data_IF_691568431583
#
_entry.id   IF_691568431583
#
_cell.length_a   1.000
_cell.length_b   1.000
_cell.length_c   1.000
_cell.angle_alpha   90.00
_cell.angle_beta   90.00
_cell.angle_gamma   90.00
#
_symmetry.space_group_name_H-M   'P 1'
#
loop_
_entity.id
_entity.type
_entity.pdbx_description
1 polymer ?
#
# COMPACT_ATOMS: atom_id res chain seq x y z
N UNK A 1 14.70 21.94 6.01
CA UNK A 1 14.34 21.39 4.16
C UNK A 1 13.15 20.32 4.87
N UNK A 2 11.80 20.70 4.24
CA UNK A 2 10.26 19.42 4.93
C UNK A 2 11.22 18.45 3.18
N UNK A 3 11.56 17.45 4.06
CA UNK A 3 11.37 16.57 2.90
C UNK A 3 9.86 15.61 3.01
N UNK A 4 9.04 15.92 1.95
CA UNK A 4 7.64 15.61 1.71
C UNK A 4 8.17 14.50 0.85
N UNK A 5 8.56 13.47 1.43
CA UNK A 5 8.31 12.09 0.72
C UNK A 5 7.14 11.18 1.08
N UNK A 6 6.49 10.76 0.08
CA UNK A 6 5.10 10.40 0.69
C UNK A 6 4.83 9.22 -0.18
N UNK A 7 4.98 8.24 -0.11
CA UNK A 7 4.10 7.06 -0.89
C UNK A 7 2.69 6.52 -1.58
N UNK A 8 2.40 6.00 -1.97
CA UNK A 8 1.11 5.35 -2.00
C UNK A 8 0.96 4.12 -3.37
N UNK A 9 -0.30 3.45 -2.97
CA UNK A 9 -0.38 2.06 -3.63
C UNK A 9 -1.25 2.28 -4.63
N UNK A 10 -0.36 1.73 -5.94
CA UNK A 10 -0.76 1.76 -7.07
C UNK A 10 -1.37 0.55 -7.48
N UNK A 11 -1.67 -0.43 -7.34
CA UNK A 11 -1.95 -1.48 -7.44
C UNK A 11 -2.11 -2.53 -6.54
N UNK A 12 -2.93 -2.99 -5.53
CA UNK A 12 -2.85 -4.43 -4.62
C UNK A 12 -2.68 -5.69 -5.26
N UNK A 13 -2.82 -5.97 -6.93
CA UNK A 13 -2.93 -7.34 -7.01
C UNK A 13 -2.20 -6.94 -9.04
N UNK A 14 -1.52 -7.10 -8.65
CA UNK A 14 -0.41 -7.00 -9.86
C UNK A 14 -0.35 -8.27 -11.04
N UNK A 15 -0.64 -8.55 -12.13
CA UNK A 15 -0.79 -9.85 -12.96
C UNK A 15 -0.43 -9.17 -13.98
N UNK A 16 1.09 -10.09 -14.37
CA UNK A 16 1.92 -9.00 -15.32
C UNK A 16 2.31 -7.79 -15.51
N UNK A 17 1.58 -6.93 -16.62
CA UNK A 17 1.69 -5.65 -16.57
C UNK A 17 -0.06 -5.09 -16.25
N UNK A 18 -0.93 -5.99 -15.94
CA UNK A 18 -2.37 -5.63 -15.61
C UNK A 18 -2.51 -4.94 -13.94
N UNK A 19 -2.74 -4.29 -13.45
CA UNK A 19 -3.80 -4.13 -12.23
C UNK A 19 -5.10 -4.67 -12.31
N UNK A 20 -4.79 -5.62 -11.49
CA UNK A 20 -6.51 -6.33 -10.66
C UNK A 20 -7.00 -6.15 -9.54
N UNK A 21 -6.53 -5.09 -8.93
CA UNK A 21 -7.37 -4.63 -7.85
C UNK A 21 -6.80 -3.35 -7.30
N UNK A 22 -7.28 -2.27 -6.92
CA UNK A 22 -7.18 -1.34 -6.57
C UNK A 22 -7.21 -0.74 -5.14
N UNK A 23 -6.84 0.32 -4.46
CA UNK A 23 -6.46 0.49 -3.13
C UNK A 23 -8.59 1.28 -3.43
N UNK A 24 -9.02 1.58 -2.35
CA UNK A 24 -10.52 1.95 -2.02
C UNK A 24 -10.50 3.49 -2.38
N UNK A 25 -11.19 4.27 -2.88
CA UNK A 25 -11.02 5.68 -3.43
C UNK A 25 -9.62 6.35 -4.43
N UNK A 26 -9.35 5.11 -5.60
CA UNK A 26 -8.32 5.11 -6.53
C UNK A 26 -8.65 6.29 -7.22
N UNK A 27 -8.08 6.50 -7.94
CA UNK A 27 -8.19 8.04 -8.55
C UNK A 27 -6.89 8.15 -9.70
N UNK A 28 -7.19 7.86 -11.29
CA UNK A 28 -6.54 8.30 -11.94
C UNK A 28 -5.64 9.59 -12.72
N UNK A 29 -6.45 10.49 -11.59
CA UNK A 29 -5.09 12.13 -12.01
C UNK A 29 -3.93 12.27 -10.59
N UNK A 30 -3.85 11.10 -10.24
CA UNK A 30 -2.93 10.78 -8.89
C UNK A 30 -2.63 11.85 -7.96
N UNK A 31 -4.03 12.37 -7.83
CA UNK A 31 -3.86 13.74 -6.93
C UNK A 31 -4.34 13.27 -5.29
N UNK A 32 -3.24 13.65 -4.39
CA UNK A 32 -2.64 13.12 -3.31
C UNK A 32 -4.00 13.45 -2.65
N UNK A 33 -4.69 14.27 -2.71
CA UNK A 33 -5.79 14.49 -1.50
C UNK A 33 -6.93 13.77 -1.90
N UNK A 34 -7.04 12.94 -3.05
CA UNK A 34 -7.98 11.97 -3.57
C UNK A 34 -7.10 10.53 -2.75
N UNK A 35 -5.86 10.47 -2.92
CA UNK A 35 -5.70 9.23 -2.90
C UNK A 35 -4.61 8.56 -1.67
N UNK A 36 -4.17 9.87 -0.84
CA UNK A 36 -3.42 9.67 0.31
C UNK A 36 -3.65 10.84 1.35
N UNK A 37 -2.90 10.48 2.30
CA UNK A 37 -2.93 11.43 3.25
C UNK A 37 -1.70 11.48 4.28
N UNK A 38 -1.26 12.83 4.45
CA UNK A 38 0.14 12.80 5.29
C UNK A 38 0.21 12.64 6.50
N UNK A 39 0.28 11.67 7.30
CA UNK A 39 0.08 11.33 8.38
C UNK A 39 1.77 11.51 9.28
N UNK A 40 1.70 12.98 10.35
CA UNK A 40 2.77 13.47 10.57
C UNK A 40 2.72 13.00 12.53
N UNK A 41 1.52 12.57 12.88
CA UNK A 41 1.55 11.62 14.08
C UNK A 41 1.44 10.46 14.01
N UNK A 42 2.38 9.62 14.74
CA UNK A 42 2.44 8.17 14.84
C UNK A 42 0.85 7.51 15.42
N UNK A 43 0.65 8.25 16.59
CA UNK A 43 -0.44 7.74 17.56
C UNK A 43 -1.92 8.66 17.40
N UNK A 44 -2.95 7.98 17.59
CA UNK A 44 -4.17 8.06 17.74
C UNK A 44 -4.82 8.73 16.23
N UNK A 45 -4.02 8.91 15.12
CA UNK A 45 -4.68 9.13 13.69
C UNK A 45 -5.84 8.14 13.21
N UNK A 46 -6.24 8.27 12.02
CA UNK A 46 -6.66 7.69 11.47
C UNK A 46 -5.43 6.32 10.44
N UNK A 47 -6.41 5.61 10.08
CA UNK A 47 -5.52 4.26 9.27
C UNK A 47 -4.82 4.59 7.80
N UNK A 48 -6.21 5.42 7.40
CA UNK A 48 -6.49 5.63 5.85
C UNK A 48 -6.81 7.19 6.10
N UNK A 49 -7.41 7.75 4.82
CA UNK A 49 -8.26 9.18 4.40
C UNK A 49 -8.97 9.12 5.28
N UNK A 50 -9.48 9.93 6.21
CA UNK A 50 -11.01 10.07 6.81
C UNK A 50 -11.73 10.01 5.60
N UNK A 51 -13.31 9.44 5.17
CA UNK A 51 -14.18 9.51 4.57
C UNK A 51 -13.48 8.73 3.64
N UNK A 52 -12.49 8.64 3.46
CA UNK A 52 -12.69 6.95 2.13
C UNK A 52 -12.69 5.84 2.67
N UNK A 53 -12.39 5.38 3.79
CA UNK A 53 -12.38 4.30 4.60
C UNK A 53 -13.77 3.74 4.71
N UNK A 54 -15.34 4.81 5.33
CA UNK A 54 -15.89 4.28 5.66
C UNK A 54 -17.36 3.73 4.42
N UNK A 55 -17.15 3.80 2.93
CA UNK A 55 -17.98 3.59 1.55
C UNK A 55 -17.41 2.97 1.19
N UNK A 56 -17.73 1.43 0.81
CA UNK A 56 -17.51 0.62 0.02
C UNK A 56 -18.06 1.10 -1.45
N UNK A 57 -18.96 2.08 -1.60
CA UNK A 57 -19.17 2.64 -2.78
C UNK A 57 -17.86 3.22 -3.42
N UNK A 58 -17.26 3.57 -3.15
CA UNK A 58 -15.55 3.80 -3.73
C UNK A 58 -14.93 2.98 -4.54
N UNK A 59 -15.31 2.01 -4.56
CA UNK A 59 -15.01 1.26 -6.14
C UNK A 59 -15.42 1.17 -7.46
N UNK A 60 -15.25 2.02 -8.34
CA UNK A 60 -16.13 1.92 -9.56
C UNK A 60 -15.35 0.46 -10.56
N UNK A 61 -16.46 -0.15 -11.59
CA UNK A 61 -15.91 -1.15 -12.36
C UNK A 61 -14.54 -0.63 -12.99
N UNK A 62 -14.10 0.45 -13.41
CA UNK A 62 -12.92 0.46 -14.15
C UNK A 62 -11.77 0.47 -13.00
N UNK A 63 -11.98 0.67 -11.75
CA UNK A 63 -10.95 0.27 -10.30
C UNK A 63 -11.76 -0.32 -9.69
N UNK A 64 -11.68 -2.10 -9.68
CA UNK A 64 -12.46 -2.76 -8.29
C UNK A 64 -11.34 -3.46 -7.28
N UNK A 65 -12.02 -3.76 -6.68
CA UNK A 65 -11.24 -4.49 -5.40
C UNK A 65 -10.02 -6.01 -5.92
N UNK A 66 -9.20 -6.08 -5.73
CA UNK A 66 -8.90 -7.50 -5.73
C UNK A 66 -9.32 -8.51 -5.26
N UNK A 67 -9.10 -9.26 -6.03
CA UNK A 67 -10.05 -10.94 -5.54
C UNK A 67 -8.74 -11.98 -5.22
N UNK A 68 -8.92 -12.39 -4.42
CA UNK A 68 -7.81 -13.44 -4.10
C UNK A 68 -8.91 -14.71 -3.31
N UNK A 69 -8.11 -15.54 -3.52
CA UNK A 69 -8.32 -17.34 -2.82
C UNK A 69 -7.60 -17.12 -1.51
N UNK A 70 -8.09 -17.65 -0.18
CA UNK A 70 -7.26 -18.03 0.92
C UNK A 70 -5.98 -18.67 0.33
N UNK A 71 -4.97 -18.27 1.18
CA UNK A 71 -3.61 -18.85 0.68
C UNK A 71 -3.14 -18.69 -0.51
N UNK A 72 -3.48 -17.55 -1.25
CA UNK A 72 -2.86 -16.70 -2.46
C UNK A 72 -2.07 -15.77 -2.05
N UNK A 73 -0.56 -15.80 -2.82
CA UNK A 73 -0.04 -14.54 -2.68
C UNK A 73 -0.38 -13.18 -3.73
N UNK A 74 -0.56 -12.25 -3.51
CA UNK A 74 -1.04 -10.72 -3.77
C UNK A 74 0.34 -10.30 -4.67
N UNK A 75 0.49 -9.69 -4.84
CA UNK A 75 1.48 -8.66 -5.17
C UNK A 75 1.05 -7.44 -5.58
N UNK A 76 1.54 -6.43 -4.85
CA UNK A 76 1.19 -4.83 -5.13
C UNK A 76 2.49 -3.96 -5.41
N UNK A 77 2.09 -3.11 -5.82
CA UNK A 77 2.53 -1.84 -6.26
C UNK A 77 2.65 -0.33 -5.60
N UNK A 78 3.67 0.58 -5.48
CA UNK A 78 3.85 1.47 -5.07
C UNK A 78 5.08 2.06 -5.53
N UNK A 79 4.75 3.63 -5.76
CA UNK A 79 5.86 4.51 -6.15
C UNK A 79 6.69 4.89 -4.97
N UNK A 80 7.86 4.54 -4.96
CA UNK A 80 9.05 5.05 -4.49
C UNK A 80 9.25 6.79 -3.72
N UNK A 81 8.68 7.58 -4.96
CA UNK A 81 8.67 9.17 -4.68
C UNK A 81 9.55 9.54 -3.92
N UNK A 82 11.01 9.29 -4.31
CA UNK A 82 11.55 9.97 -3.54
C UNK A 82 12.48 9.04 -1.98
N UNK A 83 11.93 8.30 -2.32
CA UNK A 83 12.27 7.71 -0.62
C UNK A 83 13.04 6.38 -0.88
N UNK A 84 13.62 6.13 -1.94
CA UNK A 84 14.53 4.77 -2.16
C UNK A 84 15.63 5.64 -3.49
N UNK A 85 15.76 5.96 -4.47
CA UNK A 85 17.15 6.16 -5.55
C UNK A 85 16.91 7.87 -5.13
N UNK A 86 16.05 8.57 -5.05
CA UNK A 86 16.28 10.05 -5.28
C UNK A 86 15.87 10.52 -3.57
N UNK A 87 16.35 10.09 -2.20
CA UNK A 87 16.06 10.35 -0.96
C UNK A 87 17.44 11.41 -0.85
N UNK A 88 17.05 12.70 -0.84
CA UNK A 88 17.86 14.01 0.13
C UNK A 88 18.21 14.12 1.63
N UNK A 89 17.89 12.94 1.89
CA UNK A 89 18.48 12.80 3.52
C UNK A 89 20.39 12.68 3.39
N UNK A 90 20.65 13.45 4.34
CA UNK A 90 21.99 13.91 4.68
C UNK A 90 22.94 12.42 4.79
N UNK A 91 22.23 11.33 5.39
CA UNK A 91 23.31 10.45 5.24
C UNK A 91 23.02 8.73 4.46
N UNK A 92 22.31 9.71 2.94
CA UNK A 92 21.71 8.48 2.16
C UNK A 92 20.86 8.31 2.10
N UNK A 93 19.72 7.59 1.33
CA UNK A 93 18.61 6.93 1.24
C UNK A 93 18.57 6.21 2.09
N UNK A 94 17.62 6.05 3.20
CA UNK A 94 16.77 5.66 4.47
C UNK A 94 15.14 4.76 4.46
N UNK A 95 15.02 4.18 3.06
CA UNK A 95 13.71 3.68 3.25
C UNK A 95 12.70 3.37 4.19
N UNK A 96 13.77 2.61 5.31
CA UNK A 96 12.94 2.39 5.94
C UNK A 96 12.00 0.69 5.73
N UNK A 97 10.93 -0.14 6.32
CA UNK A 97 10.08 -0.79 6.35
C UNK A 97 8.58 -0.36 6.69
N UNK A 98 8.11 -1.57 6.10
CA UNK A 98 6.73 -1.60 6.05
C UNK A 98 5.96 -2.61 6.35
N UNK A 99 5.30 -2.68 7.16
CA UNK A 99 3.71 -4.16 7.35
C UNK A 99 2.69 -3.56 6.77
N UNK A 100 2.27 -4.98 6.35
CA UNK A 100 0.78 -5.21 5.72
C UNK A 100 -0.34 -5.23 6.85
N UNK A 101 -1.25 -5.17 6.71
CA UNK A 101 -1.81 -5.86 8.01
C UNK A 101 -3.54 -6.07 7.49
N UNK A 102 -4.38 -6.29 8.30
CA UNK A 102 -5.77 -6.83 7.33
C UNK A 102 -7.05 -7.06 9.00
N UNK A 103 -8.20 -7.22 8.40
CA UNK A 103 -9.19 -7.48 8.87
C UNK A 103 -9.52 -8.94 8.73
N UNK A 104 -9.72 -9.29 9.81
CA UNK A 104 -9.95 -10.94 9.63
C UNK A 104 -11.70 -11.19 9.57
N UNK A 105 -11.91 -10.03 10.07
CA UNK A 105 -13.77 -10.32 9.42
C UNK A 105 -14.19 -10.24 8.37
N UNK A 106 -14.50 -10.70 7.84
CA UNK A 106 -15.51 -10.89 6.91
C UNK A 106 -16.47 -9.90 6.86
N UNK A 107 -16.59 -8.65 5.75
CA UNK A 107 -17.44 -7.51 5.59
C UNK A 107 -17.74 -6.57 6.18
N UNK A 108 -16.58 -6.10 7.31
CA UNK A 108 -16.29 -5.61 8.33
C UNK A 108 -15.20 -4.82 8.57
N UNK A 109 -14.92 -3.82 8.42
CA UNK A 109 -13.60 -2.82 8.55
C UNK A 109 -13.41 -2.53 9.47
N UNK A 110 -12.33 -3.14 10.07
CA UNK A 110 -11.92 -3.47 11.79
C UNK A 110 -10.33 -2.19 11.93
N UNK A 111 -9.89 -2.14 10.72
CA UNK A 111 -8.24 -1.10 10.89
C UNK A 111 -8.90 0.42 10.89
N UNK A 112 -9.49 1.47 11.57
CA UNK A 112 -9.94 2.45 11.10
C UNK A 112 -8.82 3.81 12.04
N UNK A 113 -7.77 3.19 12.85
CA UNK A 113 -6.66 4.08 13.43
C UNK A 113 -5.91 3.71 12.74
N UNK A 114 -4.56 4.42 13.37
CA UNK A 114 -3.33 4.08 13.45
C UNK A 114 -2.67 2.93 14.58
N UNK A 115 -3.83 2.98 15.42
CA UNK A 115 -3.50 2.33 16.88
C UNK A 115 -3.87 0.86 16.68
N UNK A 116 -4.84 0.49 15.31
CA UNK A 116 -5.44 -0.32 15.43
C UNK A 116 -4.26 -1.62 14.75
N UNK A 117 -3.34 -0.89 13.93
CA UNK A 117 -2.03 -1.76 13.00
C UNK A 117 -1.16 -2.54 14.34
N UNK A 118 -1.54 -3.49 15.03
CA UNK A 118 -1.07 -4.66 15.63
C UNK A 118 -0.08 -5.43 14.93
N UNK A 119 0.94 -6.18 15.86
CA UNK A 119 1.38 -7.69 15.64
C UNK A 119 0.23 -8.68 15.38
N UNK A 120 -1.10 -8.59 16.29
CA UNK A 120 -2.13 -9.37 16.02
C UNK A 120 -2.84 -9.84 14.39
N UNK A 121 -2.86 -8.95 13.94
CA UNK A 121 -3.48 -8.37 12.35
C UNK A 121 -2.29 -8.15 11.79
N UNK A 122 -1.08 -8.08 11.94
CA UNK A 122 -0.29 -7.88 10.66
C UNK A 122 -0.21 -9.59 10.13
N UNK A 123 0.56 -9.27 8.36
CA UNK A 123 0.40 -10.41 7.93
C UNK A 123 2.05 -10.46 7.29
N UNK A 124 2.35 -11.37 7.90
CA UNK A 124 4.05 -11.83 7.82
C UNK A 124 5.17 -10.95 8.53
N UNK A 125 6.21 -10.50 8.34
CA UNK A 125 7.24 -10.00 8.69
C UNK A 125 7.18 -8.40 8.21
N UNK A 126 7.80 -7.21 8.58
CA UNK A 126 8.07 -6.36 8.52
C UNK A 126 8.94 -6.24 7.15
N UNK A 127 8.80 -5.95 6.13
CA UNK A 127 9.43 -5.83 4.78
C UNK A 127 10.20 -4.72 4.28
N UNK A 128 11.69 -4.61 3.70
CA UNK A 128 12.29 -3.33 3.39
C UNK A 128 11.19 -2.53 2.18
N UNK A 129 10.89 -1.31 2.45
CA UNK A 129 10.45 -0.47 1.39
C UNK A 129 11.27 -0.55 0.10
N UNK A 130 12.55 -0.56 -0.17
CA UNK A 130 13.50 -0.62 -1.20
C UNK A 130 13.28 -2.07 -1.59
N UNK A 131 12.37 -2.57 -2.76
CA UNK A 131 12.51 -3.89 -3.45
C UNK A 131 13.90 -4.42 -4.60
N UNK A 132 14.49 -3.06 -4.03
CA UNK A 132 16.17 -3.68 -4.66
C UNK A 132 16.11 -3.10 -5.91
N UNK A 133 15.26 -3.02 -7.06
CA UNK A 133 14.57 -2.97 -8.49
C UNK A 133 14.11 -2.35 -8.73
N UNK A 134 13.39 -0.97 -8.15
CA UNK A 134 12.96 0.21 -8.75
C UNK A 134 13.31 1.18 -8.58
N UNK A 135 12.95 2.02 -9.71
CA UNK A 135 13.47 3.40 -9.32
C UNK A 135 12.15 4.36 -10.35
N UNK A 136 12.63 5.38 -9.72
CA UNK A 136 11.47 6.75 -10.28
C UNK A 136 11.98 6.95 -11.78
N UNK A 137 13.27 6.70 -11.94
CA UNK A 137 14.02 7.77 -13.50
C UNK A 137 14.27 6.98 -14.18
N UNK A 138 14.99 5.33 -13.20
CA UNK A 138 15.62 4.53 -14.02
C UNK A 138 17.28 4.57 -14.54
N UNK A 139 17.96 6.31 -13.75
CA UNK A 139 19.28 6.19 -14.00
C UNK A 139 20.25 5.32 -12.90
N UNK A 140 19.54 4.79 -12.23
CA UNK A 140 20.59 4.33 -11.16
C UNK A 140 21.13 2.52 -11.44
N UNK A 141 22.39 2.59 -11.64
CA UNK A 141 22.91 1.39 -11.62
C UNK A 141 22.15 0.04 -11.54
N UNK A 142 21.53 -0.88 -12.31
CA UNK A 142 20.83 -2.43 -11.73
C UNK A 142 19.48 -2.40 -11.44
N UNK A 143 19.17 -1.12 -11.95
CA UNK A 143 17.40 -0.86 -11.28
C UNK A 143 17.23 -0.69 -12.64
N UNK A 144 15.79 -0.68 -12.42
CA UNK A 144 14.33 -0.50 -13.96
C UNK A 144 13.31 0.77 -13.76
N UNK A 145 13.32 1.42 -14.83
CA UNK A 145 11.99 2.33 -14.45
C UNK A 145 10.64 1.93 -14.13
N UNK A 146 10.07 1.40 -12.38
CA UNK A 146 9.00 0.94 -12.83
C UNK A 146 8.60 1.53 -11.19
N UNK A 147 7.16 0.87 -11.01
CA UNK A 147 7.04 1.06 -9.50
C UNK A 147 7.43 -0.34 -8.49
N UNK A 148 7.73 0.22 -7.76
CA UNK A 148 8.71 -0.45 -6.57
C UNK A 148 7.36 -1.90 -5.99
N UNK A 149 7.54 -3.28 -5.76
CA UNK A 149 6.69 -4.01 -5.54
C UNK A 149 6.97 -4.63 -3.98
N UNK A 150 5.83 -5.00 -3.57
CA UNK A 150 5.79 -5.70 -2.31
C UNK A 150 4.62 -7.06 -2.61
N UNK A 151 4.45 -7.75 -1.44
CA UNK A 151 3.73 -9.20 -1.84
C UNK A 151 3.08 -9.39 -0.48
N UNK A 152 2.31 -10.03 -0.23
CA UNK A 152 1.36 -10.62 1.17
C UNK A 152 1.20 -11.85 0.69
N UNK A 153 1.01 -12.63 1.81
CA UNK A 153 -0.40 -13.71 1.38
C UNK A 153 -1.77 -13.56 2.28
N UNK A 154 -2.85 -13.95 1.73
CA UNK A 154 -4.03 -13.98 2.22
C UNK A 154 -4.13 -15.32 3.30
N UNK A 155 -4.07 -15.59 4.30
CA UNK A 155 -4.36 -16.13 5.41
C UNK A 155 -5.03 -17.21 4.74
N UNK A 156 -4.73 -18.83 5.55
CA UNK A 156 -5.12 -19.41 4.66
C UNK A 156 -6.55 -20.20 5.35
N UNK A 157 -7.42 -19.41 6.52
CA UNK A 157 -8.32 -19.35 7.26
C UNK A 157 -9.25 -18.06 6.49
N UNK A 158 -8.90 -17.68 6.12
CA UNK A 158 -9.71 -15.98 5.55
C UNK A 158 -11.04 -17.13 5.01
N UNK A 159 -12.56 -16.40 5.55
CA UNK A 159 -13.54 -16.71 4.96
C UNK A 159 -13.74 -15.71 4.00
N UNK A 160 -15.15 -16.71 2.70
CA UNK A 160 -15.44 -15.88 2.06
C UNK A 160 -15.67 -14.12 2.15
N UNK A 161 -15.75 -13.22 1.40
CA UNK A 161 -16.43 -11.98 1.66
C UNK A 161 -15.40 -10.87 1.62
N UNK A 162 -15.65 -9.67 1.96
CA UNK A 162 -14.99 -8.42 1.59
C UNK A 162 -13.95 -8.40 2.94
N UNK A 163 -12.35 -8.17 2.54
CA UNK A 163 -11.77 -7.98 3.54
C UNK A 163 -10.98 -6.67 3.66
N UNK A 164 -10.16 -6.03 4.75
CA UNK A 164 -9.80 -4.54 4.39
C UNK A 164 -7.92 -5.13 4.78
N UNK A 165 -7.02 -4.40 4.41
CA UNK A 165 -5.75 -4.43 3.93
C UNK A 165 -5.73 -2.72 3.93
#
# INVERSE_FOLDING_TARGET
MRTDAHSWLECTDVDGDQCRGYQRGWSPNHIDTDMTYRILDRKNVPACFPGRQDSSAKYTPGFPMAKARAGQRLTFTYLENGHVTKDKLPDKPNPKSYTVHWSSTANVDTIKMRSDLTAANQLGAAQPFDDGQCSEDGQQPGRVKRPCRGSFTIPANATPGRHQF
#
